data_IF_886584691534
#
_entry.id   IF_886584691534
#
_cell.length_a   1.000
_cell.length_b   1.000
_cell.length_c   1.000
_cell.angle_alpha   90.00
_cell.angle_beta   90.00
_cell.angle_gamma   90.00
#
_symmetry.space_group_name_H-M   'P 1'
#
loop_
_entity.id
_entity.type
_entity.pdbx_description
1 polymer ?
#
# COMPACT_ATOMS: atom_id res chain seq x y z
N UNK A 1 -31.88 35.08 -49.16
CA UNK A 1 -31.08 35.82 -48.27
C UNK A 1 -30.96 35.76 -47.10
N UNK A 2 -29.85 34.76 -46.60
CA UNK A 2 -29.91 33.63 -45.34
C UNK A 2 -29.84 33.97 -44.25
N UNK A 3 -30.68 33.20 -43.20
CA UNK A 3 -31.10 33.92 -41.79
C UNK A 3 -29.81 32.93 -41.30
N UNK A 4 -29.22 34.01 -40.20
CA UNK A 4 -28.18 33.41 -39.36
C UNK A 4 -28.95 32.40 -37.95
N UNK A 5 -28.39 30.81 -37.73
CA UNK A 5 -28.40 30.05 -37.11
C UNK A 5 -27.21 30.19 -36.23
N UNK A 6 -28.02 30.54 -34.89
CA UNK A 6 -27.34 31.04 -33.66
C UNK A 6 -26.95 29.51 -33.05
N UNK A 7 -25.95 28.86 -33.21
CA UNK A 7 -25.15 27.74 -32.67
C UNK A 7 -25.43 28.00 -31.25
N UNK A 8 -25.94 26.72 -30.17
CA UNK A 8 -26.30 26.74 -29.16
C UNK A 8 -24.80 25.87 -28.70
N UNK A 9 -24.13 26.37 -28.30
CA UNK A 9 -22.75 25.91 -27.62
C UNK A 9 -22.68 26.56 -26.27
N UNK A 10 -23.91 25.82 -25.82
CA UNK A 10 -23.37 26.00 -23.83
C UNK A 10 -24.18 25.14 -22.57
N UNK A 11 -24.54 23.68 -23.60
CA UNK A 11 -24.83 22.62 -22.89
C UNK A 11 -24.00 21.43 -22.46
N UNK A 12 -22.65 21.65 -22.70
CA UNK A 12 -21.53 20.38 -22.65
C UNK A 12 -20.90 19.86 -21.92
N UNK A 13 -20.82 21.22 -20.80
CA UNK A 13 -20.36 22.19 -20.06
C UNK A 13 -20.84 21.55 -18.83
N UNK A 14 -22.17 21.42 -17.91
CA UNK A 14 -23.17 21.59 -17.08
C UNK A 14 -23.22 19.96 -16.86
N UNK A 15 -23.25 19.21 -17.82
CA UNK A 15 -23.22 18.07 -17.47
C UNK A 15 -22.53 16.76 -17.46
N UNK A 16 -21.22 17.14 -17.44
CA UNK A 16 -19.60 16.38 -17.05
C UNK A 16 -19.52 16.58 -15.10
N UNK A 17 -20.50 17.49 -14.88
CA UNK A 17 -20.70 17.85 -13.34
C UNK A 17 -21.64 17.32 -12.19
N UNK A 18 -22.80 16.57 -12.81
CA UNK A 18 -23.48 15.88 -11.95
C UNK A 18 -23.90 14.38 -12.37
N UNK A 19 -22.67 13.32 -12.77
CA UNK A 19 -22.81 12.16 -13.13
C UNK A 19 -21.74 11.56 -12.47
N UNK A 20 -20.70 11.48 -11.21
CA UNK A 20 -19.62 11.26 -10.77
C UNK A 20 -20.72 10.82 -9.53
N UNK A 21 -21.33 9.85 -9.14
CA UNK A 21 -21.32 9.24 -7.88
C UNK A 21 -19.86 8.74 -7.43
N UNK A 22 -19.53 9.54 -6.32
CA UNK A 22 -18.49 9.13 -5.91
C UNK A 22 -18.00 8.09 -5.54
N UNK A 23 -17.61 6.89 -6.72
CA UNK A 23 -16.83 5.71 -6.33
C UNK A 23 -15.85 5.85 -5.47
N UNK A 24 -16.32 5.70 -3.88
CA UNK A 24 -15.33 6.16 -2.68
C UNK A 24 -14.15 5.29 -3.33
N UNK A 25 -13.20 5.58 -3.19
CA UNK A 25 -11.79 5.04 -2.27
C UNK A 25 -11.82 3.65 -2.03
N UNK A 26 -11.74 3.05 -2.48
CA UNK A 26 -12.10 1.45 -1.53
C UNK A 26 -11.36 0.45 -1.07
N UNK A 27 -11.29 0.46 0.38
CA UNK A 27 -10.50 -0.36 1.13
C UNK A 27 -11.31 -2.20 0.51
N UNK A 28 -10.36 -2.90 0.07
CA UNK A 28 -11.45 -4.21 0.18
C UNK A 28 -10.83 -5.50 0.92
N UNK A 29 -11.53 -6.13 1.83
CA UNK A 29 -10.90 -7.20 2.35
C UNK A 29 -11.33 -8.57 2.01
N UNK A 30 -10.53 -9.62 2.51
CA UNK A 30 -10.43 -11.05 2.26
C UNK A 30 -11.48 -11.42 2.96
N UNK A 31 -12.54 -12.01 2.83
CA UNK A 31 -13.51 -12.76 3.54
C UNK A 31 -13.34 -14.27 3.21
N UNK A 32 -13.90 -15.41 4.16
CA UNK A 32 -13.91 -16.75 4.06
C UNK A 32 -15.88 -16.85 3.44
N UNK A 33 -15.87 -18.02 3.26
CA UNK A 33 -17.32 -18.18 2.51
C UNK A 33 -18.19 -17.90 3.47
N UNK A 34 -17.79 -17.60 5.46
CA UNK A 34 -18.89 -17.50 6.26
C UNK A 34 -19.07 -15.52 6.36
N UNK A 35 -18.01 -14.88 5.70
CA UNK A 35 -17.72 -13.27 5.76
C UNK A 35 -17.07 -12.80 6.94
N UNK A 36 -16.14 -14.04 7.66
CA UNK A 36 -15.48 -14.14 8.65
C UNK A 36 -13.70 -13.50 7.92
N UNK A 37 -12.88 -13.58 8.49
CA UNK A 37 -11.72 -13.17 8.30
C UNK A 37 -11.35 -14.65 6.80
N UNK A 38 -10.99 -14.39 5.62
CA UNK A 38 -10.16 -15.52 4.89
C UNK A 38 -9.14 -16.10 5.77
N UNK A 39 -8.94 -17.72 5.42
CA UNK A 39 -8.07 -17.86 6.26
C UNK A 39 -6.69 -18.27 6.12
N UNK A 40 -6.03 -17.07 7.17
CA UNK A 40 -4.38 -16.85 7.49
C UNK A 40 -4.24 -18.59 7.89
N UNK A 41 -4.42 -19.35 6.63
CA UNK A 41 -3.81 -21.22 7.30
C UNK A 41 -2.51 -20.38 6.89
N UNK A 42 -1.92 -21.43 8.78
CA UNK A 42 -0.40 -21.63 8.81
C UNK A 42 0.26 -22.71 7.90
N UNK A 43 -0.04 -22.21 6.34
CA UNK A 43 0.32 -23.08 4.84
C UNK A 43 0.55 -21.81 4.05
N UNK A 44 1.24 -21.73 3.07
CA UNK A 44 1.57 -21.35 1.84
C UNK A 44 0.02 -20.76 1.30
N UNK A 45 -0.28 -19.50 2.33
CA UNK A 45 -1.93 -18.84 2.13
C UNK A 45 -2.31 -18.43 0.73
N UNK A 46 -3.02 -19.51 -0.26
CA UNK A 46 -3.32 -19.21 -1.33
C UNK A 46 -4.83 -18.27 -1.35
N UNK A 47 -4.36 -17.27 -1.96
CA UNK A 47 -5.18 -15.50 -2.08
C UNK A 47 -6.88 -16.04 -2.98
N UNK A 48 -6.19 -17.26 -3.79
CA UNK A 48 -7.68 -18.02 -4.30
C UNK A 48 -8.77 -18.16 -2.63
N UNK A 49 -8.71 -18.29 -2.23
CA UNK A 49 -9.29 -18.84 -1.13
C UNK A 49 -10.57 -17.89 -0.58
N UNK A 50 -11.47 -17.69 -1.12
CA UNK A 50 -12.05 -16.62 0.10
C UNK A 50 -12.77 -15.40 -1.05
N UNK A 51 -13.73 -14.57 -0.71
CA UNK A 51 -14.01 -13.79 -1.54
C UNK A 51 -13.67 -11.92 -1.04
N UNK A 52 -13.52 -11.10 -2.17
CA UNK A 52 -12.76 -9.98 -1.68
C UNK A 52 -14.71 -8.86 -1.90
N UNK A 53 -14.40 -8.07 -0.46
CA UNK A 53 -15.81 -7.30 -0.48
C UNK A 53 -15.81 -6.03 -1.68
N UNK A 54 -14.47 -6.18 -2.56
CA UNK A 54 -14.69 -5.16 -3.70
C UNK A 54 -13.40 -5.42 -4.43
N UNK A 55 -12.24 -5.19 -4.75
CA UNK A 55 -11.71 -4.96 -5.86
C UNK A 55 -10.96 -6.06 -5.32
N UNK A 56 -10.39 -7.63 -6.29
CA UNK A 56 -9.32 -8.56 -5.71
C UNK A 56 -8.17 -7.96 -6.61
N UNK A 57 -6.97 -8.38 -5.01
CA UNK A 57 -5.43 -8.13 -6.22
C UNK A 57 -5.06 -9.12 -7.18
N UNK A 58 -5.71 -10.12 -7.03
CA UNK A 58 -5.51 -11.14 -8.50
C UNK A 58 -5.89 -10.97 -9.61
N UNK A 59 -7.15 -9.98 -9.49
CA UNK A 59 -7.65 -8.94 -10.78
C UNK A 59 -6.45 -7.84 -11.03
N UNK A 60 -5.82 -7.97 -10.37
CA UNK A 60 -4.50 -6.99 -10.37
C UNK A 60 -3.35 -7.32 -10.41
N UNK A 61 -2.73 -8.52 -10.64
CA UNK A 61 -1.65 -8.80 -10.68
C UNK A 61 -0.97 -9.93 -9.87
N UNK A 62 -1.61 -9.72 -8.35
CA UNK A 62 -0.86 -10.48 -7.49
C UNK A 62 -1.09 -11.73 -7.36
N UNK A 63 0.70 -11.80 -7.28
CA UNK A 63 0.90 -13.76 -7.66
C UNK A 63 1.24 -14.30 -6.48
N UNK A 64 2.04 -13.55 -5.64
CA UNK A 64 2.94 -13.87 -4.86
C UNK A 64 2.18 -14.89 -3.78
N UNK A 65 1.28 -15.24 -3.48
CA UNK A 65 0.75 -16.44 -2.70
C UNK A 65 1.24 -16.08 -0.37
N UNK A 66 0.91 -14.84 -0.44
CA UNK A 66 1.29 -14.98 0.93
C UNK A 66 -0.49 -14.28 1.52
N UNK A 67 -0.87 -14.77 2.33
CA UNK A 67 -2.14 -14.72 2.76
C UNK A 67 -2.93 -13.16 2.73
N UNK A 68 -2.50 -11.69 2.03
CA UNK A 68 -3.19 -11.07 2.38
C UNK A 68 -4.79 -10.74 2.66
N UNK A 69 -5.10 -9.91 3.73
CA UNK A 69 -6.14 -9.62 4.12
C UNK A 69 -7.11 -8.35 4.04
N UNK A 70 -6.34 -7.75 3.40
CA UNK A 70 -6.95 -6.16 2.71
C UNK A 70 -6.26 -5.82 1.62
N UNK A 71 -6.81 -5.14 0.97
CA UNK A 71 -6.11 -4.27 -0.60
C UNK A 71 -6.98 -2.94 -0.28
N UNK A 72 -5.80 -1.29 -0.17
CA UNK A 72 -6.41 -0.02 -0.32
C UNK A 72 -6.17 -0.01 -1.93
N UNK A 73 -6.51 0.30 -2.35
CA UNK A 73 -7.22 1.30 -3.91
C UNK A 73 -6.87 2.60 -4.07
N UNK A 74 -6.08 3.33 -4.10
CA UNK A 74 -5.88 4.58 -3.83
C UNK A 74 -6.01 5.59 -5.39
N UNK A 75 -6.88 6.07 -5.03
CA UNK A 75 -7.34 6.56 -6.56
C UNK A 75 -6.88 8.41 -6.40
N UNK A 76 -6.93 9.02 -5.42
CA UNK A 76 -6.74 11.01 -5.04
C UNK A 76 -6.53 10.88 -4.06
N UNK A 77 -6.18 11.91 -4.24
CA UNK A 77 -4.95 12.73 -3.20
C UNK A 77 -5.99 13.44 -1.81
N UNK A 78 -5.16 13.25 -0.60
CA UNK A 78 -6.14 13.82 0.36
C UNK A 78 -6.64 12.99 1.22
N UNK A 79 -7.97 11.48 0.71
CA UNK A 79 -8.68 10.49 1.03
C UNK A 79 -7.85 9.94 1.95
N UNK A 80 -8.48 9.79 3.49
CA UNK A 80 -8.03 8.95 4.19
C UNK A 80 -8.89 7.19 3.82
N UNK A 81 -8.33 6.13 3.60
CA UNK A 81 -8.21 5.05 3.26
C UNK A 81 -7.99 4.09 5.03
N UNK A 82 -9.52 3.98 5.43
CA UNK A 82 -9.11 3.23 7.01
C UNK A 82 -9.27 2.05 6.82
N UNK A 83 -8.83 1.30 7.13
CA UNK A 83 -8.65 -0.35 7.93
C UNK A 83 -8.37 -1.00 8.51
N UNK A 84 -9.98 -0.95 8.57
CA UNK A 84 -10.42 -1.68 10.48
C UNK A 84 -11.05 -2.59 10.18
N UNK A 85 -11.62 -3.36 11.87
CA UNK A 85 -12.57 -4.15 11.71
C UNK A 85 -13.78 -3.66 11.30
N UNK A 86 -14.10 -1.89 12.01
CA UNK A 86 -15.51 -1.65 12.09
C UNK A 86 -15.78 -1.19 10.60
N UNK A 87 -14.93 -0.97 9.93
CA UNK A 87 -14.72 -0.51 8.46
C UNK A 87 -15.13 -1.88 7.42
N UNK A 88 -14.25 -2.40 8.03
CA UNK A 88 -15.24 -4.41 7.06
C UNK A 88 -16.21 -4.66 7.59
N UNK A 89 -16.84 -4.62 8.42
CA UNK A 89 -17.95 -5.00 8.77
C UNK A 89 -19.52 -4.12 8.40
N UNK A 90 -18.91 -2.90 7.63
CA UNK A 90 -19.76 -2.03 7.27
C UNK A 90 -19.86 -2.46 5.65
N UNK A 91 -19.16 -3.35 5.10
CA UNK A 91 -18.84 -4.13 3.76
C UNK A 91 -20.32 -5.31 3.71
N UNK A 92 -20.90 -5.10 2.70
CA UNK A 92 -21.73 -6.15 2.45
C UNK A 92 -21.42 -8.34 2.47
N UNK A 93 -21.95 -8.70 3.09
CA UNK A 93 -20.84 -10.42 3.07
C UNK A 93 -19.99 -10.16 4.43
N UNK A 94 -19.56 -9.10 4.91
CA UNK A 94 -19.03 -9.50 6.14
C UNK A 94 -19.50 -9.77 7.33
N UNK A 95 -18.75 -10.76 8.13
CA UNK A 95 -19.86 -11.05 9.35
C UNK A 95 -19.47 -10.14 10.61
N UNK A 96 -20.06 -9.89 11.61
CA UNK A 96 -20.03 -9.35 12.30
C UNK A 96 -18.34 -9.64 14.20
N UNK A 97 -17.78 -10.44 13.37
CA UNK A 97 -17.07 -11.36 14.30
C UNK A 97 -15.45 -10.92 13.21
N UNK A 98 -15.65 -10.86 12.49
CA UNK A 98 -14.54 -10.00 11.81
C UNK A 98 -13.34 -9.24 12.11
N UNK A 99 -12.43 -9.76 12.20
CA UNK A 99 -11.05 -8.88 12.88
C UNK A 99 -9.88 -9.15 11.52
N UNK A 100 -9.24 -7.73 11.88
CA UNK A 100 -7.75 -7.81 11.56
C UNK A 100 -6.79 -8.37 13.10
N UNK A 101 -5.88 -9.19 12.69
CA UNK A 101 -4.76 -9.43 13.89
C UNK A 101 -3.54 -9.64 13.27
N UNK A 102 -2.62 -10.27 14.13
CA UNK A 102 -1.39 -10.52 14.25
C UNK A 102 -1.13 -10.32 15.80
N UNK A 103 -0.12 -11.57 15.98
CA UNK A 103 0.57 -12.39 16.49
C UNK A 103 1.34 -11.59 17.35
N UNK A 104 0.88 -10.61 18.93
CA UNK A 104 1.66 -10.34 19.91
C UNK A 104 2.98 -10.84 19.88
N UNK A 105 3.74 -9.77 20.29
CA UNK A 105 5.03 -10.28 20.94
C UNK A 105 6.67 -11.43 19.93
N UNK A 106 6.13 -10.81 18.42
CA UNK A 106 7.09 -12.03 17.61
C UNK A 106 7.80 -10.52 16.84
N UNK A 107 7.25 -8.81 16.72
CA UNK A 107 7.60 -8.07 16.01
C UNK A 107 9.59 -8.07 16.46
N UNK A 108 10.25 -8.48 16.06
CA UNK A 108 11.91 -8.10 16.47
C UNK A 108 12.43 -8.07 15.23
N UNK A 109 13.63 -7.10 15.19
CA UNK A 109 14.08 -6.40 14.14
C UNK A 109 15.17 -7.29 13.62
N UNK A 110 15.67 -8.33 14.91
CA UNK A 110 16.70 -9.11 14.17
C UNK A 110 16.65 -10.39 14.06
N UNK A 111 15.25 -10.90 14.45
CA UNK A 111 15.10 -12.30 14.09
C UNK A 111 13.36 -12.38 14.38
N UNK A 112 12.36 -12.58 13.35
CA UNK A 112 11.15 -12.69 13.69
C UNK A 112 10.65 -13.39 12.19
N UNK A 113 9.46 -13.84 12.34
CA UNK A 113 8.49 -14.79 11.14
C UNK A 113 7.71 -14.23 10.59
N UNK A 114 7.57 -14.51 9.56
CA UNK A 114 6.53 -13.80 8.50
C UNK A 114 4.79 -14.38 9.54
N UNK A 115 4.81 -15.42 10.20
CA UNK A 115 3.62 -16.00 10.07
C UNK A 115 2.81 -14.92 11.92
N UNK A 116 3.71 -13.91 12.33
CA UNK A 116 3.21 -13.02 13.45
C UNK A 116 2.52 -11.95 12.27
N UNK A 117 2.86 -11.70 10.99
CA UNK A 117 2.47 -10.49 10.19
C UNK A 117 1.48 -10.91 10.18
N UNK A 118 0.67 -10.02 9.55
CA UNK A 118 -0.71 -9.65 8.93
C UNK A 118 0.04 -8.56 7.41
N UNK A 119 -0.49 -9.42 6.01
CA UNK A 119 -0.56 -8.74 5.30
C UNK A 119 -1.52 -7.86 4.51
N UNK A 120 -1.05 -6.45 4.10
CA UNK A 120 -1.88 -5.42 3.48
C UNK A 120 -1.51 -5.27 2.31
N UNK A 121 -2.39 -4.88 1.21
CA UNK A 121 -2.04 -4.09 -0.31
C UNK A 121 -2.30 -3.22 -0.78
N UNK A 122 -1.55 -2.58 -1.29
CA UNK A 122 -1.66 -1.32 -1.78
C UNK A 122 -1.57 -0.83 -3.02
N UNK A 123 -2.37 -0.15 -3.85
CA UNK A 123 -2.86 0.23 -5.12
C UNK A 123 -2.49 1.62 -5.55
N UNK A 124 -1.40 2.26 -5.91
CA UNK A 124 -1.25 3.71 -5.79
C UNK A 124 -1.52 3.98 -7.32
N UNK A 125 -2.73 4.53 -6.98
CA UNK A 125 -2.52 5.18 -8.80
C UNK A 125 -2.19 6.59 -9.42
N UNK A 126 -1.73 7.28 -7.68
CA UNK A 126 -1.59 8.49 -7.87
C UNK A 126 0.13 8.80 -7.10
N UNK A 127 0.78 9.49 -7.67
CA UNK A 127 2.27 9.53 -7.28
C UNK A 127 2.58 10.77 -5.96
N UNK A 128 2.70 10.32 -4.68
CA UNK A 128 2.54 10.97 -3.62
C UNK A 128 3.55 10.75 -3.10
N UNK A 129 3.15 11.90 -1.76
CA UNK A 129 3.34 11.39 -0.76
C UNK A 129 2.72 10.54 0.34
N UNK A 130 2.96 9.33 0.61
CA UNK A 130 2.31 8.15 1.14
C UNK A 130 2.65 8.17 3.15
N UNK A 131 1.25 8.27 3.65
CA UNK A 131 1.29 8.34 5.14
C UNK A 131 0.58 7.08 5.81
N UNK A 132 0.89 6.84 6.09
CA UNK A 132 0.46 5.44 6.87
C UNK A 132 0.85 5.46 8.37
N UNK A 133 -0.44 5.25 9.43
CA UNK A 133 -0.89 5.16 10.51
C UNK A 133 -1.35 3.39 10.83
N UNK A 134 -0.48 3.14 11.30
CA UNK A 134 -0.84 1.84 12.47
C UNK A 134 -1.32 1.66 13.53
N UNK A 135 -2.08 1.62 14.36
CA UNK A 135 -2.65 1.52 15.48
C UNK A 135 -3.10 0.14 16.53
N UNK A 136 -3.58 0.03 17.63
CA UNK A 136 -3.71 -0.78 18.64
C UNK A 136 -4.92 -0.74 18.36
N UNK A 137 -5.81 -1.16 17.62
CA UNK A 137 -7.80 -1.59 18.40
C UNK A 137 -7.80 -1.93 19.77
N UNK A 138 -8.27 -0.56 19.98
CA UNK A 138 -8.42 -0.69 21.84
C UNK A 138 -9.92 -1.00 21.83
N UNK A 139 -10.72 -0.82 20.96
CA UNK A 139 -12.24 -1.01 20.41
C UNK A 139 -12.54 -2.51 20.92
N UNK A 140 -11.12 -3.62 20.41
CA UNK A 140 -11.10 -5.45 20.53
C UNK A 140 -10.56 -5.52 21.48
N UNK A 141 -9.64 -4.30 22.53
CA UNK A 141 -8.77 -4.66 23.73
C UNK A 141 -7.49 -5.16 23.56
N UNK A 142 -7.14 -4.70 22.06
CA UNK A 142 -5.87 -4.48 21.52
C UNK A 142 -4.97 -3.72 22.69
N UNK A 143 -3.23 -4.24 22.95
CA UNK A 143 -2.61 -3.57 24.03
C UNK A 143 -0.97 -3.52 23.06
N UNK A 144 -1.16 -4.44 22.08
CA UNK A 144 0.54 -4.38 21.18
C UNK A 144 0.74 -2.89 20.88
N UNK A 145 2.55 -2.72 20.76
CA UNK A 145 3.02 -1.64 20.44
C UNK A 145 3.11 -1.90 19.18
N UNK A 146 2.61 -1.57 17.99
CA UNK A 146 2.59 -1.46 16.60
C UNK A 146 3.60 -1.05 15.78
N UNK A 147 4.05 -2.19 14.63
CA UNK A 147 5.30 -1.59 13.39
C UNK A 147 4.74 -2.35 12.10
N UNK A 148 5.24 -1.45 11.34
CA UNK A 148 5.19 -1.98 9.90
C UNK A 148 6.21 -1.64 9.37
N UNK A 149 6.08 -2.61 8.07
CA UNK A 149 7.37 -2.56 6.93
C UNK A 149 6.35 -2.14 5.48
N UNK A 150 7.16 -1.29 4.52
CA UNK A 150 6.30 -0.56 3.40
C UNK A 150 7.83 -1.51 2.21
N UNK A 151 7.31 -2.35 1.49
CA UNK A 151 8.13 -2.52 0.04
C UNK A 151 7.58 -2.09 -1.23
N UNK A 152 7.88 -1.85 -2.26
CA UNK A 152 7.85 -2.08 -3.59
C UNK A 152 7.01 -3.06 -4.31
N UNK A 153 6.54 -3.22 -5.09
CA UNK A 153 6.32 -4.56 -5.80
C UNK A 153 5.15 -4.90 -4.72
N UNK A 154 4.74 -6.30 -5.58
CA UNK A 154 3.45 -7.37 -4.94
C UNK A 154 4.01 -8.60 -4.83
N UNK A 155 5.60 -8.42 -5.51
CA UNK A 155 6.46 -10.06 -5.71
C UNK A 155 5.62 -10.59 -6.69
N UNK A 156 7.23 -11.10 -7.42
CA UNK A 156 7.08 -11.57 -8.75
C UNK A 156 7.20 -13.11 -8.93
N UNK A 157 6.84 -14.18 -7.69
CA UNK A 157 6.76 -15.52 -8.19
C UNK A 157 5.97 -15.93 -7.08
N UNK A 158 4.97 -16.97 -7.70
CA UNK A 158 4.28 -17.62 -6.73
C UNK A 158 4.61 -18.33 -5.09
N UNK A 159 5.92 -17.78 -4.66
CA UNK A 159 6.58 -18.87 -4.23
C UNK A 159 6.67 -18.06 -2.59
N UNK A 160 5.72 -17.12 -2.09
CA UNK A 160 5.44 -16.76 -0.47
C UNK A 160 5.11 -17.82 0.29
N UNK A 161 6.20 -17.39 1.09
CA UNK A 161 6.31 -18.39 2.29
C UNK A 161 6.30 -17.34 3.86
N UNK A 162 5.00 -17.18 4.37
CA UNK A 162 5.03 -16.52 5.76
C UNK A 162 5.60 -17.24 6.72
N UNK A 163 6.37 -19.05 7.18
CA UNK A 163 6.99 -19.39 7.55
C UNK A 163 8.39 -19.04 7.77
N UNK A 164 8.69 -18.16 6.52
CA UNK A 164 9.76 -17.56 6.55
C UNK A 164 10.33 -16.33 7.55
N UNK A 165 11.79 -16.14 7.87
CA UNK A 165 12.23 -14.77 8.33
C UNK A 165 11.66 -13.84 7.13
N UNK A 166 10.99 -12.61 8.21
CA UNK A 166 10.26 -11.28 7.29
C UNK A 166 11.75 -10.06 7.25
N UNK A 167 12.86 -10.19 8.50
CA UNK A 167 13.70 -8.97 8.70
C UNK A 167 15.26 -10.42 9.22
N UNK A 168 15.41 -10.73 7.99
CA UNK A 168 16.78 -12.18 8.56
C UNK A 168 17.81 -10.87 8.36
N UNK A 169 17.40 -9.70 7.75
CA UNK A 169 19.13 -8.56 8.28
C UNK A 169 17.76 -7.11 8.17
N UNK A 170 18.25 -6.78 9.48
CA UNK A 170 17.69 -5.66 9.99
C UNK A 170 17.76 -4.23 9.16
N UNK A 171 19.22 -4.15 8.56
CA UNK A 171 19.52 -3.23 7.94
C UNK A 171 19.52 -3.25 6.54
N UNK A 172 19.03 -4.31 5.47
CA UNK A 172 18.53 -4.48 4.46
C UNK A 172 17.44 -5.73 4.28
N UNK A 173 16.30 -5.30 4.57
CA UNK A 173 15.03 -6.35 4.85
C UNK A 173 14.63 -7.16 3.48
N UNK A 174 15.53 -6.22 2.27
CA UNK A 174 15.37 -7.19 1.49
C UNK A 174 16.70 -7.73 0.31
N UNK A 175 17.79 -8.10 1.71
CA UNK A 175 18.60 -8.50 0.87
C UNK A 175 18.82 -10.47 1.90
N UNK A 176 19.22 -10.87 0.83
CA UNK A 176 19.01 -12.22 0.93
C UNK A 176 19.44 -12.65 2.60
N UNK A 177 18.87 -13.85 3.14
CA UNK A 177 19.48 -14.12 4.40
C UNK A 177 20.50 -14.82 4.03
N UNK A 178 21.33 -14.31 4.13
CA UNK A 178 22.64 -14.21 4.12
C UNK A 178 23.37 -14.70 5.86
N UNK A 179 23.61 -16.04 5.97
CA UNK A 179 24.02 -15.88 7.03
C UNK A 179 25.44 -14.86 7.40
N UNK A 180 25.23 -13.76 8.13
CA UNK A 180 26.39 -12.73 8.42
C UNK A 180 27.81 -13.33 8.63
N UNK A 181 28.40 -14.47 8.36
CA UNK A 181 29.93 -15.39 8.65
C UNK A 181 30.33 -15.54 7.50
N UNK A 182 29.96 -15.61 6.22
CA UNK A 182 30.61 -15.96 4.93
C UNK A 182 31.06 -14.93 4.33
N UNK A 183 32.51 -14.78 4.53
CA UNK A 183 32.85 -13.27 3.61
C UNK A 183 33.06 -13.70 1.80
N UNK A 184 33.03 -15.25 1.91
CA UNK A 184 33.35 -15.45 0.39
C UNK A 184 31.68 -15.40 -0.93
N UNK A 185 30.77 -14.67 -0.51
CA UNK A 185 29.75 -14.65 -1.14
C UNK A 185 29.90 -13.24 -2.47
N UNK A 186 30.95 -13.47 -3.47
CA UNK A 186 30.87 -12.83 -4.19
C UNK A 186 29.69 -12.37 -5.22
N UNK A 187 29.44 -11.16 -5.25
CA UNK A 187 28.99 -10.60 -6.40
C UNK A 187 27.20 -10.90 -6.11
N UNK A 188 26.40 -10.48 -5.47
CA UNK A 188 25.13 -10.19 -5.73
C UNK A 188 24.20 -10.24 -7.22
N UNK A 189 23.52 -11.31 -7.30
CA UNK A 189 22.82 -11.17 -8.59
C UNK A 189 21.23 -11.80 -8.75
N UNK A 190 20.18 -10.97 -7.93
CA UNK A 190 19.10 -11.30 -7.53
C UNK A 190 18.01 -11.89 -8.55
N UNK A 191 18.91 -12.10 -10.18
CA UNK A 191 18.73 -13.06 -11.38
C UNK A 191 19.40 -14.40 -11.34
N UNK A 192 20.42 -14.77 -10.99
CA UNK A 192 20.93 -15.75 -10.99
C UNK A 192 19.57 -17.34 -10.97
N UNK A 193 19.72 -18.06 -11.67
CA UNK A 193 18.97 -19.10 -12.20
C UNK A 193 19.60 -20.57 -10.50
N UNK A 194 20.78 -19.95 -10.15
CA UNK A 194 21.09 -20.65 -8.89
C UNK A 194 20.49 -20.28 -7.49
N UNK A 195 19.76 -19.68 -7.52
CA UNK A 195 19.72 -18.81 -6.18
C UNK A 195 18.31 -19.49 -5.69
N UNK A 196 18.72 -20.02 -4.09
CA UNK A 196 17.41 -20.28 -3.32
C UNK A 196 16.58 -19.35 -2.62
N UNK A 197 15.32 -19.11 -3.39
CA UNK A 197 14.59 -18.60 -2.73
C UNK A 197 14.40 -18.11 -1.30
N UNK A 198 14.44 -19.22 -0.72
CA UNK A 198 14.29 -19.31 0.99
C UNK A 198 15.34 -18.31 1.74
N UNK A 199 16.45 -17.77 0.50
CA UNK A 199 17.37 -16.92 1.28
C UNK A 199 16.26 -15.43 0.79
N UNK A 200 15.32 -15.02 0.69
CA UNK A 200 14.58 -13.61 0.58
C UNK A 200 13.90 -13.98 1.51
N UNK A 201 13.41 -12.48 2.16
CA UNK A 201 12.27 -12.28 3.53
C UNK A 201 11.10 -12.69 2.98
N UNK A 202 10.44 -13.81 3.55
CA UNK A 202 9.53 -14.93 3.18
C UNK A 202 9.60 -15.20 1.65
N UNK A 203 11.05 -15.66 1.53
CA UNK A 203 11.30 -16.40 0.20
C UNK A 203 10.51 -15.49 -1.03
N UNK A 204 10.33 -14.26 -1.27
CA UNK A 204 9.60 -13.05 -1.93
C UNK A 204 10.07 -12.61 -3.07
N UNK A 205 10.02 -12.69 -4.24
CA UNK A 205 11.11 -12.30 -5.29
C UNK A 205 10.20 -10.89 -5.81
N UNK A 206 11.06 -9.88 -6.14
CA UNK A 206 10.19 -8.49 -6.72
C UNK A 206 9.38 -7.61 -5.43
N UNK A 207 10.24 -7.52 -4.73
CA UNK A 207 10.21 -6.37 -3.51
C UNK A 207 11.55 -5.83 -3.55
N UNK A 208 11.35 -4.34 -3.90
CA UNK A 208 12.24 -3.65 -2.69
C UNK A 208 11.72 -2.88 -1.76
N UNK A 209 12.68 -2.36 -0.49
CA UNK A 209 12.09 -2.23 0.65
C UNK A 209 12.40 -0.64 0.80
N UNK A 210 11.41 -0.27 0.82
CA UNK A 210 11.05 1.60 1.30
C UNK A 210 11.31 2.20 2.37
N UNK A 211 10.63 1.30 3.67
CA UNK A 211 11.20 1.40 4.83
C UNK A 211 10.14 0.74 6.02
N UNK A 212 10.77 1.35 7.07
CA UNK A 212 9.44 0.44 8.02
C UNK A 212 9.05 1.71 9.21
N UNK A 213 8.43 1.93 10.16
CA UNK A 213 8.13 1.88 11.26
C UNK A 213 7.53 1.25 12.70
N UNK A 214 7.94 1.80 13.94
CA UNK A 214 7.80 0.68 14.75
C UNK A 214 7.28 1.44 16.18
N UNK A 215 6.62 1.47 17.36
CA UNK A 215 6.48 2.14 18.39
C UNK A 215 6.89 1.17 19.44
N UNK A 216 7.34 1.73 20.64
CA UNK A 216 7.44 0.76 22.00
C UNK A 216 6.26 1.31 22.77
N UNK A 217 5.43 1.40 22.69
CA UNK A 217 4.17 2.28 23.40
C UNK A 217 3.38 1.58 23.07
N UNK A 218 2.89 0.07 24.30
CA UNK A 218 1.49 -0.03 24.59
C UNK A 218 0.29 0.16 24.67
N UNK A 219 -0.18 -0.13 23.50
CA UNK A 219 -1.68 0.35 23.31
C UNK A 219 -1.27 1.43 22.34
N UNK A 220 -0.17 2.11 21.75
CA UNK A 220 -0.35 2.93 20.82
C UNK A 220 -0.29 2.98 19.69
N UNK A 221 -0.09 4.18 19.19
CA UNK A 221 0.35 4.27 17.26
C UNK A 221 1.58 4.84 17.05
N UNK A 222 2.00 3.84 15.74
CA UNK A 222 3.22 4.75 14.53
C UNK A 222 2.36 5.00 13.52
N UNK A 223 3.48 5.90 13.14
CA UNK A 223 3.11 6.84 11.78
C UNK A 223 4.30 7.39 10.98
N UNK A 224 4.55 6.83 9.97
CA UNK A 224 5.30 7.37 8.96
C UNK A 224 4.91 7.95 7.54
N UNK A 225 4.98 8.99 7.12
CA UNK A 225 5.24 9.61 5.83
C UNK A 225 6.34 9.03 4.86
N UNK A 226 6.39 8.50 3.45
CA UNK A 226 7.08 8.04 3.09
C UNK A 226 6.85 9.02 1.70
N UNK A 227 8.35 10.17 1.08
CA UNK A 227 7.90 10.98 0.17
C UNK A 227 8.35 10.52 -1.25
N UNK A 228 7.87 11.17 -2.47
CA UNK A 228 7.62 11.57 -3.75
C UNK A 228 7.42 9.67 -4.02
N UNK A 229 6.48 9.20 -3.37
CA UNK A 229 6.45 7.63 -4.31
C UNK A 229 5.86 7.57 -5.38
N UNK A 230 5.98 6.84 -6.39
CA UNK A 230 5.41 6.68 -7.68
C UNK A 230 4.11 5.78 -7.62
N UNK A 231 3.49 6.35 -8.77
CA UNK A 231 2.40 5.47 -8.82
C UNK A 231 2.71 3.95 -8.61
N UNK A 232 1.89 2.91 -8.18
CA UNK A 232 2.85 1.39 -8.26
C UNK A 232 1.98 0.48 -6.90
N UNK A 233 2.23 -0.69 -7.04
CA UNK A 233 1.75 -1.42 -6.56
C UNK A 233 2.71 -1.53 -4.74
N UNK A 234 2.23 -1.52 -3.93
CA UNK A 234 3.27 -1.50 -2.30
C UNK A 234 2.78 -2.98 -1.91
N UNK A 235 3.12 -3.00 -1.19
CA UNK A 235 2.97 -4.44 -0.05
C UNK A 235 3.56 -3.80 1.15
N UNK A 236 2.15 -3.86 2.43
CA UNK A 236 1.79 -3.59 3.60
C UNK A 236 2.30 -4.77 4.52
N UNK A 237 3.27 -4.56 5.16
CA UNK A 237 3.66 -5.31 6.37
C UNK A 237 3.49 -5.19 7.64
N UNK A 238 2.38 -5.89 8.59
CA UNK A 238 1.68 -5.02 9.74
C UNK A 238 2.05 -6.56 10.93
N UNK A 239 2.74 -6.28 11.61
CA UNK A 239 2.96 -6.80 12.95
C UNK A 239 3.15 -5.57 14.21
N UNK A 240 3.54 -6.39 15.09
CA UNK A 240 3.92 -5.34 16.79
C UNK A 240 3.87 -6.71 17.83
N UNK A 241 4.26 -5.69 18.86
CA UNK A 241 4.82 -6.65 20.25
C UNK A 241 3.45 -6.21 20.86
N UNK A 242 2.91 -7.26 21.69
CA UNK A 242 2.14 -7.62 22.81
C UNK A 242 2.79 -8.06 24.19
N UNK A 243 2.13 -8.14 25.45
CA UNK A 243 2.29 -8.45 26.26
C UNK A 243 2.39 -9.78 26.14
N UNK A 244 1.71 -10.40 25.48
CA UNK A 244 1.34 -12.14 25.59
C UNK A 244 1.86 -12.57 24.19
N UNK A 245 1.81 -13.96 24.06
CA UNK A 245 2.15 -14.43 22.75
C UNK A 245 0.33 -14.46 21.91
N UNK A 246 -0.63 -13.58 22.21
CA UNK A 246 -1.65 -13.95 21.80
C UNK A 246 -2.08 -12.91 20.33
N UNK A 247 -2.97 -13.23 20.05
CA UNK A 247 -3.55 -12.18 18.44
C UNK A 247 -3.72 -10.97 19.31
N UNK A 248 -3.41 -10.19 18.66
CA UNK A 248 -3.48 -8.12 18.68
C UNK A 248 -4.26 -7.88 17.50
N UNK A 249 -4.82 -7.14 17.98
CA UNK A 249 -5.57 -6.78 16.89
C UNK A 249 -5.61 -5.30 16.18
N UNK A 250 -5.34 -4.44 15.21
CA UNK A 250 -4.49 -3.21 15.11
C UNK A 250 -6.32 -2.53 13.70
N UNK A 251 -6.00 -1.49 13.89
CA UNK A 251 -6.57 -0.95 12.46
C UNK A 251 -5.36 0.03 12.26
N UNK A 252 -5.19 0.36 10.77
CA UNK A 252 -4.32 1.11 9.93
C UNK A 252 -5.53 2.65 9.13
N UNK A 253 -4.29 3.51 8.95
CA UNK A 253 -5.10 4.74 8.37
C UNK A 253 -4.07 5.12 7.31
N UNK A 254 -4.56 5.02 5.88
CA UNK A 254 -3.44 5.32 4.90
C UNK A 254 -4.15 6.74 3.79
N UNK A 255 -3.38 7.38 3.61
CA UNK A 255 -3.92 8.68 2.62
C UNK A 255 -2.40 9.51 2.00
N UNK A 256 -2.67 9.90 0.82
CA UNK A 256 -1.36 10.55 -0.26
C UNK A 256 -2.13 11.91 -0.15
N UNK A 257 -1.14 12.20 -0.37
CA UNK A 257 -0.94 14.21 -0.53
C UNK A 257 0.14 14.36 -1.68
N UNK A 258 -0.33 14.92 -2.50
CA UNK A 258 0.18 15.46 -3.93
C UNK A 258 1.76 15.76 -3.57
N UNK A 259 2.62 15.29 -4.58
CA UNK A 259 3.92 16.54 -3.96
C UNK A 259 4.07 17.73 -3.84
N UNK A 260 4.39 18.96 -3.03
CA UNK A 260 4.47 19.97 -3.68
C UNK A 260 5.74 20.78 -4.53
N UNK A 261 5.06 21.15 -6.34
CA UNK A 261 5.82 21.31 -7.40
C UNK A 261 6.83 22.73 -6.78
N UNK A 262 7.98 22.87 -6.87
CA UNK A 262 8.47 24.04 -6.37
C UNK A 262 8.21 25.17 -7.32
N UNK A 263 8.25 26.43 -6.19
CA UNK A 263 7.80 27.27 -7.08
C UNK A 263 8.50 28.02 -8.23
N UNK A 264 8.98 27.71 -8.60
CA UNK A 264 10.34 27.62 -9.70
C UNK A 264 9.38 27.39 -11.07
N UNK A 265 9.18 25.88 -10.38
CA UNK A 265 8.81 25.52 -12.16
C UNK A 265 7.42 26.30 -12.48
N UNK A 266 6.04 26.93 -11.67
CA UNK A 266 5.45 27.44 -11.21
C UNK A 266 5.79 28.88 -12.32
N UNK A 267 6.89 29.71 -11.19
CA UNK A 267 7.79 30.99 -12.37
C UNK A 267 8.23 30.76 -13.46
N UNK A 268 8.48 29.41 -13.86
CA UNK A 268 9.37 29.28 -15.43
C UNK A 268 8.45 29.06 -16.07
N UNK A 269 7.29 28.15 -15.91
CA UNK A 269 5.96 28.30 -16.70
C UNK A 269 5.13 29.47 -17.24
N UNK A 270 5.11 30.71 -16.33
CA UNK A 270 4.50 31.75 -16.68
C UNK A 270 5.82 32.76 -17.09
N UNK A 271 7.19 32.59 -16.89
CA UNK A 271 8.26 33.59 -17.64
C UNK A 271 7.93 32.43 -19.17
N UNK A 272 7.69 31.73 -19.53
CA UNK A 272 8.19 30.89 -20.64
C UNK A 272 6.62 31.60 -21.55
N UNK A 273 5.39 31.65 -20.75
CA UNK A 273 4.11 32.23 -21.31
C UNK A 273 3.86 33.63 -21.65
N UNK A 274 4.68 34.20 -20.84
CA UNK A 274 5.05 35.86 -20.58
C UNK A 274 5.95 36.08 -21.68
N UNK A 275 7.28 35.51 -22.48
CA UNK A 275 7.78 35.50 -23.58
C UNK A 275 6.87 35.39 -24.88
N UNK A 276 6.53 34.28 -24.85
CA UNK A 276 5.31 33.62 -25.95
C UNK A 276 4.73 35.03 -26.30
N UNK A 277 4.05 35.58 -25.41
CA UNK A 277 2.76 36.86 -24.93
C UNK A 277 3.38 38.10 -25.88
N UNK A 278 4.64 38.09 -25.40
CA UNK A 278 5.70 39.77 -25.65
C UNK A 278 6.22 39.33 -27.16
N UNK A 279 6.36 38.20 -28.18
CA UNK A 279 7.05 37.81 -29.12
C UNK A 279 5.81 38.00 -30.15
N UNK A 280 4.61 37.83 -29.94
CA UNK A 280 3.37 37.76 -30.87
C UNK A 280 3.31 39.97 -30.80
N UNK A 281 3.22 40.71 -30.13
CA UNK A 281 3.16 41.92 -30.14
C UNK A 281 4.47 42.72 -31.46
N UNK A 282 5.26 42.14 -31.58
CA UNK A 282 6.49 42.55 -32.19
C UNK A 282 6.27 42.49 -33.38
N UNK A 283 5.66 41.16 -34.07
CA UNK A 283 4.76 40.64 -35.11
C UNK A 283 3.86 41.63 -35.65
N UNK A 284 2.99 41.65 -34.85
CA UNK A 284 1.61 43.05 -35.34
C UNK A 284 1.90 44.46 -35.46
N UNK A 285 3.37 44.72 -35.46
CA UNK A 285 3.63 45.91 -35.57
C UNK A 285 4.28 46.32 -37.09
N UNK A 286 5.24 45.47 -37.81
CA UNK A 286 5.79 45.63 -39.07
C UNK A 286 4.96 45.49 -39.77
N UNK A 287 4.54 46.92 -40.70
CA UNK A 287 3.84 47.14 -40.85
C UNK A 287 4.83 47.98 -42.37
#
# INVERSE_FOLDING_TARGET
MFQFKKLAIAGAVAASLLGAGAAQAHVSYHIDASGGQAPNVNGTGTITTGSWTGGSPVDKGYIANLPTTWLANIHHYNDVYEVSAADAKTKAGVAQNFVLESTGNRWKSSSSWGNALDYGLIDLDVAGNLSITVEADSSLNSTFAPGFSLFSGWGSTTHGNKHQAWNANPDAPSSPIGNVSNPNHASYNPNSLSFNPDQLPLAMRGLDFIGYASTTTDGGSVSKTFDNLAAGKYFLWIGGNGADNSNEFYKASISVAAVPVPGAVWLFGTAVAGMIGFGRRRAGISA
#
